data_IF_084644429389
#
_entry.id   IF_084644429389
#
_cell.length_a   1.000
_cell.length_b   1.000
_cell.length_c   1.000
_cell.angle_alpha   90.00
_cell.angle_beta   90.00
_cell.angle_gamma   90.00
#
_symmetry.space_group_name_H-M   'P 1'
#
loop_
_entity.id
_entity.type
_entity.pdbx_description
1 polymer ?
#
# COMPACT_ATOMS: atom_id res chain seq x y z
N UNK A 1 -11.70 -1.29 -10.90
CA UNK A 1 -11.91 -1.72 -12.18
C UNK A 1 -11.37 -1.15 -13.02
N UNK A 2 -11.05 -1.29 -14.59
CA UNK A 2 -10.49 -1.34 -15.66
C UNK A 2 -11.35 -0.89 -16.99
N UNK A 3 -11.20 -0.05 -17.81
CA UNK A 3 -11.90 0.56 -18.70
C UNK A 3 -11.53 0.45 -20.02
N UNK A 4 -10.32 -0.38 -19.73
CA UNK A 4 -9.34 -0.11 -21.32
C UNK A 4 -9.37 -1.50 -21.54
N UNK A 5 -9.17 -2.12 -22.68
CA UNK A 5 -9.02 -3.57 -23.32
C UNK A 5 -7.60 -4.38 -22.66
N UNK A 6 -6.66 -3.47 -22.46
CA UNK A 6 -5.37 -3.93 -21.65
C UNK A 6 -5.35 -2.92 -20.78
N UNK A 7 -4.91 -3.50 -19.32
CA UNK A 7 -4.19 -3.02 -18.21
C UNK A 7 -3.53 -3.80 -17.38
N UNK A 8 -2.26 -3.07 -17.10
CA UNK A 8 -0.88 -4.06 -16.18
C UNK A 8 -1.53 -3.53 -14.85
N UNK A 9 -1.61 -4.22 -13.88
CA UNK A 9 -1.29 -3.74 -12.18
C UNK A 9 -0.24 -4.48 -11.63
N UNK A 10 0.46 -3.74 -11.23
CA UNK A 10 2.01 -4.33 -10.10
C UNK A 10 1.55 -3.53 -9.16
N UNK A 11 2.10 -4.37 -7.71
CA UNK A 11 2.10 -4.66 -6.75
C UNK A 11 2.92 -5.40 -5.76
N UNK A 12 3.13 -5.00 -4.88
CA UNK A 12 4.67 -5.41 -4.38
C UNK A 12 4.35 -6.12 -2.87
N UNK A 13 3.91 -7.47 -2.55
CA UNK A 13 3.49 -7.94 -0.78
C UNK A 13 4.69 -8.46 -0.39
N UNK A 14 4.48 -8.26 1.26
CA UNK A 14 5.93 -8.54 2.23
C UNK A 14 5.31 -10.10 2.17
N UNK A 15 4.80 -11.14 1.39
CA UNK A 15 5.29 -12.27 1.58
C UNK A 15 4.25 -12.60 0.50
N UNK A 16 4.80 -14.07 0.48
CA UNK A 16 3.95 -14.88 -0.60
C UNK A 16 2.22 -15.03 -0.91
N UNK A 17 1.94 -15.19 -2.00
CA UNK A 17 0.59 -15.40 -1.76
C UNK A 17 0.06 -16.56 -1.03
N UNK A 18 -1.01 -16.76 -0.19
CA UNK A 18 -1.06 -17.47 0.10
C UNK A 18 -2.96 -17.62 0.27
N UNK A 19 -3.60 -18.68 -0.29
CA UNK A 19 -5.07 -18.97 -1.00
C UNK A 19 -5.75 -18.49 0.42
N UNK A 20 -5.76 -19.22 1.52
CA UNK A 20 -6.22 -19.24 3.01
C UNK A 20 -5.98 -17.87 3.66
N UNK A 21 -5.15 -17.14 3.35
CA UNK A 21 -4.84 -16.03 3.75
C UNK A 21 -6.10 -14.76 3.03
N UNK A 22 -6.29 -15.01 1.94
CA UNK A 22 -7.03 -14.18 1.28
C UNK A 22 -8.62 -13.85 1.24
N UNK A 23 -9.20 -12.44 1.20
CA UNK A 23 -10.29 -12.51 1.99
C UNK A 23 -10.53 -11.49 0.78
N UNK A 24 -12.25 -11.44 0.75
CA UNK A 24 -12.72 -10.43 -0.30
C UNK A 24 -14.32 -10.14 -0.29
N UNK A 25 -14.50 -8.26 -0.42
CA UNK A 25 -15.68 -8.32 0.08
C UNK A 25 -16.58 -8.04 -1.32
N UNK A 26 -17.79 -8.06 -1.53
CA UNK A 26 -19.13 -7.97 -2.47
C UNK A 26 -18.50 -6.60 -3.10
N UNK A 27 -18.54 -6.59 -4.32
CA UNK A 27 -17.75 -5.51 -5.26
C UNK A 27 -18.73 -4.28 -5.05
N UNK A 28 -20.35 -4.77 -5.08
CA UNK A 28 -20.99 -4.01 -5.59
C UNK A 28 -22.43 -3.77 -4.08
N UNK A 29 -21.82 -4.26 -3.14
CA UNK A 29 -22.46 -3.56 -1.79
C UNK A 29 -22.42 -2.08 -1.60
N UNK A 30 -24.05 -1.97 -1.77
CA UNK A 30 -24.09 -0.63 -1.60
C UNK A 30 -23.26 0.08 -0.29
N UNK A 31 -23.21 -0.38 0.64
CA UNK A 31 -22.65 -0.40 2.52
C UNK A 31 -21.28 0.07 2.17
N UNK A 32 -20.36 0.19 0.76
CA UNK A 32 -19.15 0.29 0.41
C UNK A 32 -19.15 1.96 0.29
N UNK A 33 -20.44 2.40 -0.53
CA UNK A 33 -20.95 3.61 -0.85
C UNK A 33 -19.97 4.19 -1.96
N UNK A 34 -19.79 3.24 -3.32
CA UNK A 34 -18.31 3.77 -4.06
C UNK A 34 -19.79 3.46 -5.50
N UNK A 35 -19.23 4.60 -6.00
CA UNK A 35 -20.21 4.84 -7.03
C UNK A 35 -19.48 4.51 -8.14
N UNK A 36 -19.77 3.32 -8.63
CA UNK A 36 -18.87 2.69 -9.84
C UNK A 36 -19.83 3.93 -11.16
N UNK A 37 -18.99 4.04 -12.11
CA UNK A 37 -19.22 4.74 -13.37
C UNK A 37 -19.32 3.87 -14.21
N UNK A 38 -20.28 2.56 -13.91
CA UNK A 38 -20.97 1.79 -15.48
C UNK A 38 -22.43 2.19 -15.50
N UNK A 39 -22.46 2.21 -16.94
CA UNK A 39 -23.59 2.80 -17.84
C UNK A 39 -24.17 1.37 -17.68
N UNK A 40 -25.75 1.45 -18.73
CA UNK A 40 -26.43 0.13 -19.05
C UNK A 40 -25.90 -0.77 -19.80
N UNK A 41 -25.18 -0.24 -20.95
CA UNK A 41 -24.31 -0.93 -22.05
C UNK A 41 -22.64 -1.29 -21.50
N UNK A 42 -23.09 -0.94 -20.42
CA UNK A 42 -21.38 -1.77 -19.78
C UNK A 42 -21.41 -3.15 -19.53
N UNK A 43 -20.95 -4.02 -20.06
CA UNK A 43 -20.39 -5.48 -19.27
C UNK A 43 -19.65 -5.73 -18.42
N UNK A 44 -19.97 -6.19 -16.97
CA UNK A 44 -19.05 -6.32 -15.54
C UNK A 44 -18.96 -7.33 -15.91
N UNK A 45 -17.26 -7.88 -16.26
CA UNK A 45 -16.50 -8.94 -16.08
C UNK A 45 -16.03 -8.86 -14.77
N UNK A 46 -16.83 -9.87 -13.68
CA UNK A 46 -15.87 -10.48 -12.48
C UNK A 46 -15.29 -12.16 -12.67
N UNK A 47 -14.83 -12.75 -11.63
CA UNK A 47 -14.26 -13.89 -11.20
C UNK A 47 -15.89 -14.52 -10.77
N UNK A 48 -15.98 -16.02 -10.56
CA UNK A 48 -17.02 -16.67 -9.85
C UNK A 48 -16.59 -16.02 -8.39
N UNK A 49 -15.40 -16.52 -8.00
CA UNK A 49 -14.88 -16.06 -6.85
C UNK A 49 -15.34 -14.93 -6.03
N UNK A 50 -15.16 -13.67 -7.16
CA UNK A 50 -15.74 -12.03 -6.48
C UNK A 50 -17.14 -11.83 -6.56
N UNK A 51 -17.65 -12.57 -7.41
CA UNK A 51 -18.67 -12.67 -7.63
C UNK A 51 -20.14 -13.38 -6.22
N UNK A 52 -19.08 -14.08 -6.17
CA UNK A 52 -19.90 -15.22 -4.40
C UNK A 52 -18.88 -14.31 -3.46
N UNK A 53 -18.58 -13.12 -2.99
CA UNK A 53 -18.02 -12.80 -2.07
C UNK A 53 -18.84 -12.24 -1.15
N UNK A 54 -18.86 -12.48 0.70
CA UNK A 54 -19.82 -12.06 1.18
C UNK A 54 -20.42 -10.00 1.26
N UNK A 55 -21.08 -9.69 1.37
CA UNK A 55 -21.28 -8.28 1.89
C UNK A 55 -20.76 -7.59 3.33
N UNK A 56 -20.51 -6.65 2.85
CA UNK A 56 -19.58 -5.85 3.70
C UNK A 56 -20.00 -6.23 5.29
N UNK A 57 -19.34 -6.79 6.16
CA UNK A 57 -19.88 -6.15 7.50
C UNK A 57 -18.81 -5.59 8.59
N UNK A 58 -18.87 -5.39 9.40
CA UNK A 58 -18.12 -4.31 10.17
C UNK A 58 -17.34 -5.36 11.20
N UNK A 59 -17.38 -6.72 11.65
CA UNK A 59 -16.86 -7.73 11.89
C UNK A 59 -15.39 -7.69 11.04
N UNK A 60 -14.53 -7.64 10.87
CA UNK A 60 -12.45 -7.99 9.98
C UNK A 60 -12.14 -7.69 11.52
N UNK A 61 -11.32 -8.79 11.88
CA UNK A 61 -10.19 -8.70 12.99
C UNK A 61 -9.13 -9.00 12.20
N UNK A 62 -7.95 -8.16 11.80
CA UNK A 62 -6.73 -8.40 11.10
C UNK A 62 -5.91 -8.99 12.06
N UNK A 63 -5.03 -9.67 12.10
CA UNK A 63 -4.41 -10.25 13.26
C UNK A 63 -2.69 -9.07 12.48
N UNK A 64 -2.33 -8.78 13.95
CA UNK A 64 -0.71 -7.73 13.06
C UNK A 64 0.51 -8.54 12.82
N UNK A 65 0.56 -8.14 11.66
CA UNK A 65 2.22 -8.76 10.99
C UNK A 65 3.13 -8.09 11.26
N UNK A 66 4.38 -8.44 11.28
CA UNK A 66 5.77 -7.66 11.94
C UNK A 66 6.05 -6.90 10.70
N UNK A 67 5.90 -5.63 10.56
CA UNK A 67 6.49 -4.82 9.23
C UNK A 67 7.65 -4.06 10.03
N UNK A 68 8.78 -4.18 8.89
CA UNK A 68 10.18 -3.41 9.04
C UNK A 68 9.76 -2.09 7.76
N UNK A 69 10.01 -0.99 8.47
CA UNK A 69 9.65 0.13 7.54
C UNK A 69 10.94 0.49 6.73
N UNK A 70 12.17 0.04 7.10
CA UNK A 70 13.47 0.13 6.37
C UNK A 70 13.34 -0.88 5.68
N UNK A 71 13.00 -2.91 5.54
CA UNK A 71 12.66 -3.56 4.72
C UNK A 71 11.99 -2.79 3.67
N UNK A 72 10.98 -2.46 4.22
CA UNK A 72 9.83 -1.80 2.74
C UNK A 72 10.66 -0.82 1.69
N UNK A 73 11.19 0.10 2.35
CA UNK A 73 11.96 1.08 1.97
C UNK A 73 12.56 0.63 0.56
N UNK A 74 13.61 -0.53 0.92
CA UNK A 74 14.19 -1.02 -0.08
C UNK A 74 13.74 -1.81 -1.07
N UNK A 75 12.52 -2.09 -0.56
CA UNK A 75 11.86 -2.81 -1.12
C UNK A 75 11.23 -2.23 -2.41
N UNK A 76 11.03 -1.00 -2.12
CA UNK A 76 9.99 -0.15 -3.01
C UNK A 76 11.00 0.26 -3.96
N UNK A 77 12.66 0.45 -3.44
CA UNK A 77 13.79 0.74 -4.53
C UNK A 77 13.53 0.01 -5.72
N UNK A 78 13.82 -1.11 -4.97
CA UNK A 78 13.82 -2.77 -5.96
C UNK A 78 12.54 -2.71 -7.19
N UNK A 79 11.71 -2.43 -6.95
CA UNK A 79 10.66 -2.38 -7.60
C UNK A 79 10.72 -1.15 -8.44
N UNK A 80 11.09 0.37 -7.36
CA UNK A 80 11.43 1.52 -8.95
C UNK A 80 12.42 1.17 -9.80
N UNK A 81 13.44 0.50 -9.47
CA UNK A 81 14.64 0.11 -10.46
C UNK A 81 14.11 -0.70 -11.31
N UNK A 82 13.37 -1.86 -11.29
CA UNK A 82 12.86 -3.12 -11.90
C UNK A 82 12.04 -2.16 -13.06
N UNK A 83 10.68 -1.45 -12.42
CA UNK A 83 9.73 -0.12 -13.56
C UNK A 83 10.17 -0.28 -14.23
N UNK A 84 11.90 0.95 -14.02
CA UNK A 84 12.42 1.90 -14.79
C UNK A 84 13.04 1.04 -15.93
N UNK A 85 13.31 -0.74 -16.11
CA UNK A 85 14.06 -1.62 -17.52
C UNK A 85 12.98 -1.61 -18.28
N UNK A 86 11.20 -1.51 -17.74
CA UNK A 86 10.20 -2.08 -18.86
C UNK A 86 9.98 -1.17 -20.23
N UNK A 87 9.72 -1.39 -21.49
CA UNK A 87 9.75 -0.75 -22.56
C UNK A 87 8.38 0.45 -22.47
N UNK A 88 7.62 0.03 -21.45
CA UNK A 88 5.86 0.43 -20.88
C UNK A 88 6.12 1.53 -20.59
N UNK A 89 7.32 1.78 -20.01
CA UNK A 89 7.51 3.04 -18.75
C UNK A 89 7.97 4.19 -19.05
N UNK A 90 8.00 5.67 -18.77
CA UNK A 90 8.16 6.93 -19.00
C UNK A 90 8.88 7.04 -17.63
N UNK A 91 10.03 6.69 -17.96
CA UNK A 91 11.22 6.79 -16.83
C UNK A 91 11.28 8.28 -16.06
N UNK A 92 10.51 9.30 -17.13
CA UNK A 92 10.42 10.56 -16.73
C UNK A 92 9.10 11.25 -15.79
N UNK A 93 8.68 9.68 -15.61
CA UNK A 93 7.06 10.74 -14.89
C UNK A 93 6.33 9.47 -14.07
N UNK A 94 7.33 8.50 -13.18
CA UNK A 94 7.18 7.86 -12.38
C UNK A 94 6.77 7.95 -11.38
N UNK A 95 5.62 8.52 -10.58
CA UNK A 95 5.46 8.89 -9.49
C UNK A 95 5.39 7.92 -8.28
N UNK A 96 5.90 7.88 -7.29
CA UNK A 96 5.60 6.84 -6.12
C UNK A 96 4.13 7.66 -4.76
N UNK A 97 3.35 6.64 -4.78
CA UNK A 97 2.29 7.23 -3.42
C UNK A 97 2.12 6.26 -2.43
N UNK A 98 2.02 6.58 -1.65
CA UNK A 98 1.86 5.77 -0.22
C UNK A 98 0.93 6.29 0.74
N UNK A 99 -0.07 5.62 1.10
CA UNK A 99 -0.77 5.93 2.39
C UNK A 99 -0.67 5.48 3.82
N UNK A 100 -1.09 6.51 4.85
CA UNK A 100 -0.26 5.74 6.60
C UNK A 100 1.45 5.55 6.33
N UNK A 101 1.52 4.64 7.10
CA UNK A 101 3.08 4.55 6.88
C UNK A 101 3.70 3.84 5.96
N UNK A 102 3.05 3.97 4.95
CA UNK A 102 3.75 4.04 3.33
C UNK A 102 3.99 5.11 2.63
N UNK A 103 2.97 6.15 3.28
CA UNK A 103 3.67 7.55 3.26
C UNK A 103 5.18 7.86 3.12
N UNK A 104 5.37 7.85 4.78
CA UNK A 104 6.89 7.59 5.04
C UNK A 104 7.78 6.58 4.49
N UNK A 105 7.49 5.52 3.99
CA UNK A 105 8.28 4.74 2.97
C UNK A 105 8.51 5.67 1.56
N UNK A 106 7.51 6.18 1.04
CA UNK A 106 7.43 6.80 0.13
C UNK A 106 8.13 7.92 -0.09
N UNK A 107 8.31 9.15 1.10
CA UNK A 107 9.11 10.01 1.72
C UNK A 107 10.60 9.83 1.72
N UNK A 108 10.96 8.93 2.27
CA UNK A 108 12.53 8.45 2.60
C UNK A 108 12.66 7.58 1.19
N UNK A 109 11.92 6.68 0.01
CA UNK A 109 12.27 6.03 -0.75
C UNK A 109 12.64 7.30 -1.95
N UNK A 110 11.88 8.80 -1.74
CA UNK A 110 11.47 9.20 -3.36
C UNK A 110 12.71 10.03 -2.67
N UNK A 111 12.97 10.42 -1.08
CA UNK A 111 14.19 11.10 -1.01
C UNK A 111 15.71 10.28 -1.71
N UNK A 112 15.63 9.32 -1.34
CA UNK A 112 17.03 8.36 -1.70
C UNK A 112 16.82 7.76 -3.41
N UNK A 113 15.66 8.40 -4.07
CA UNK A 113 15.94 7.85 -5.46
C UNK A 113 15.40 9.56 -6.36
N UNK A 114 15.52 10.50 -5.86
CA UNK A 114 15.43 11.94 -6.39
C UNK A 114 15.71 11.82 -7.97
N UNK A 115 16.15 11.84 -8.29
CA UNK A 115 16.50 11.40 -9.95
C UNK A 115 15.71 10.29 -10.90
N UNK A 116 14.42 10.15 -10.12
CA UNK A 116 14.47 8.10 -10.76
C UNK A 116 12.86 8.30 -10.24
N UNK A 117 11.73 9.68 -9.24
CA UNK A 117 10.79 10.01 -9.24
C UNK A 117 10.79 11.31 -9.81
N UNK A 118 9.90 11.41 -10.46
CA UNK A 118 8.77 12.86 -11.12
C UNK A 118 7.86 13.27 -9.49
N UNK A 119 7.36 12.69 -8.70
CA UNK A 119 6.90 13.15 -8.14
C UNK A 119 6.25 12.47 -6.99
N UNK A 120 5.62 12.54 -5.86
CA UNK A 120 5.29 11.85 -4.72
C UNK A 120 3.56 12.12 -4.28
N UNK A 121 2.39 11.15 -4.31
CA UNK A 121 1.53 11.33 -3.47
C UNK A 121 1.46 10.63 -2.21
N UNK A 122 0.89 11.74 -0.99
CA UNK A 122 1.41 11.14 0.31
C UNK A 122 -0.48 11.63 0.44
N UNK A 123 -0.87 10.31 1.17
CA UNK A 123 -2.60 10.66 1.76
C UNK A 123 -2.32 10.09 3.19
N UNK A 124 -2.55 10.95 4.08
CA UNK A 124 -2.52 10.62 5.26
C UNK A 124 -1.63 9.87 6.01
N UNK A 125 -0.23 10.81 5.74
CA UNK A 125 0.78 10.22 6.36
C UNK A 125 1.27 10.06 7.50
N UNK A 126 1.16 8.93 8.29
CA UNK A 126 1.91 8.73 9.77
C UNK A 126 3.60 9.31 10.06
N UNK A 127 3.97 9.99 9.30
CA UNK A 127 4.91 10.96 9.51
C UNK A 127 5.21 11.65 11.27
N UNK A 128 4.03 11.76 12.12
CA UNK A 128 3.27 11.47 13.71
C UNK A 128 4.34 10.29 14.20
N UNK A 129 4.64 9.38 13.70
CA UNK A 129 5.38 8.25 14.66
C UNK A 129 6.66 8.62 15.08
N UNK A 130 7.30 9.10 13.52
CA UNK A 130 9.10 9.23 13.50
C UNK A 130 9.25 10.68 14.41
N UNK A 131 8.17 11.54 14.25
CA UNK A 131 8.12 12.87 15.37
C UNK A 131 8.01 12.46 16.69
N UNK A 132 7.10 11.98 17.24
CA UNK A 132 6.61 11.05 18.78
C UNK A 132 8.21 10.32 18.95
N UNK A 133 8.63 9.52 18.16
CA UNK A 133 9.93 8.74 18.73
C UNK A 133 10.93 9.69 18.68
N UNK A 134 11.32 10.54 18.35
CA UNK A 134 12.17 11.59 18.64
C UNK A 134 11.87 12.77 19.46
N UNK A 135 10.61 12.79 19.99
CA UNK A 135 10.12 13.32 20.95
C UNK A 135 10.44 12.84 22.51
N UNK A 136 9.82 11.35 22.57
CA UNK A 136 10.21 10.17 23.56
C UNK A 136 11.74 10.07 23.61
N UNK A 137 12.82 9.91 22.38
CA UNK A 137 14.12 9.11 22.86
C UNK A 137 14.99 10.49 22.25
N UNK A 138 15.95 10.87 23.35
CA UNK A 138 16.49 11.91 22.91
C UNK A 138 17.55 11.76 21.96
N UNK A 139 18.00 10.05 22.63
CA UNK A 139 19.02 9.70 21.46
C UNK A 139 18.87 8.20 20.72
N UNK A 140 19.52 7.83 19.95
CA UNK A 140 19.31 6.49 19.05
C UNK A 140 19.54 4.92 20.73
N UNK A 141 20.33 5.54 21.27
CA UNK A 141 20.55 4.97 22.90
C UNK A 141 19.52 4.30 23.51
N UNK A 142 18.76 5.20 23.74
CA UNK A 142 17.38 5.19 24.23
C UNK A 142 16.17 4.70 23.67
N UNK A 143 16.05 4.42 22.34
CA UNK A 143 15.11 3.50 21.85
C UNK A 143 15.02 2.28 22.28
N UNK A 144 14.46 1.52 23.11
CA UNK A 144 14.25 0.28 23.34
C UNK A 144 14.43 -0.46 22.11
N UNK A 145 14.45 -2.01 22.54
CA UNK A 145 14.22 -2.74 21.30
C UNK A 145 13.20 -3.37 20.75
N UNK A 146 12.02 -2.87 21.66
CA UNK A 146 10.73 -3.03 21.33
C UNK A 146 10.32 -1.73 21.64
N UNK A 147 9.55 -0.47 21.11
CA UNK A 147 8.22 0.31 21.32
C UNK A 147 7.25 -0.06 20.98
N UNK A 148 6.17 0.05 21.48
CA UNK A 148 4.46 -0.14 21.29
C UNK A 148 4.26 1.44 20.87
N UNK A 149 3.34 1.96 19.63
CA UNK A 149 2.77 3.17 19.69
C UNK A 149 1.24 2.62 20.00
N UNK A 150 0.45 3.17 20.20
CA UNK A 150 -0.84 3.08 20.54
C UNK A 150 -1.80 3.80 19.72
N UNK A 151 -2.11 2.25 18.67
CA UNK A 151 -2.63 1.81 17.48
C UNK A 151 -1.54 1.23 16.83
N UNK A 152 -1.83 0.13 16.38
CA UNK A 152 -0.72 -0.84 15.33
C UNK A 152 0.39 -0.42 14.82
N UNK A 153 1.83 -1.16 15.02
CA UNK A 153 2.23 -2.02 14.22
C UNK A 153 3.75 -2.46 14.81
N UNK A 154 3.55 -3.98 14.82
CA UNK A 154 4.98 -4.36 15.94
C UNK A 154 6.33 -4.19 14.87
N UNK A 155 7.35 -3.97 15.08
CA UNK A 155 8.66 -3.79 14.07
C UNK A 155 9.24 -5.12 15.38
N UNK A 156 9.07 -6.32 14.65
CA UNK A 156 10.74 -6.68 14.64
C UNK A 156 11.98 -6.35 13.53
#
# INVERSE_FOLDING_TARGET
MVLSDVAEFSYKLSDFYHPEDESGVLWNDERLGIQWPITEDMQIITSERDSSNLPFSEEVVLKPKNIHAMTEVSDLEAVLNSARKWNAIDKNKIVLAGFSQGGIITAITAARCEKNVAGIILESPAFLIPKEAHDLFETIADIPDEYYYHFLINIH
#
